data_IF_049080271250
#
_entry.id   IF_049080271250
#
_cell.length_a   1.000
_cell.length_b   1.000
_cell.length_c   1.000
_cell.angle_alpha   90.00
_cell.angle_beta   90.00
_cell.angle_gamma   90.00
#
_symmetry.space_group_name_H-M   'P 1'
#
loop_
_entity.id
_entity.type
_entity.pdbx_description
1 polymer ?
#
# COMPACT_ATOMS: atom_id res chain seq x y z
N UNK A 1 8.72 -27.82 -16.69
CA UNK A 1 9.03 -26.58 -15.16
C UNK A 1 7.68 -26.26 -15.10
N UNK A 2 6.95 -26.64 -13.55
CA UNK A 2 5.66 -26.16 -13.74
C UNK A 2 6.06 -24.43 -12.76
N UNK A 3 5.81 -23.20 -13.64
CA UNK A 3 6.02 -21.92 -13.62
C UNK A 3 5.07 -22.03 -12.07
N UNK A 4 5.96 -21.91 -10.87
CA UNK A 4 5.29 -21.55 -9.73
C UNK A 4 4.27 -20.27 -9.60
N UNK A 5 3.49 -20.14 -9.48
CA UNK A 5 2.54 -19.08 -9.84
C UNK A 5 3.06 -18.14 -8.59
N UNK A 6 3.15 -16.86 -9.07
CA UNK A 6 4.13 -15.82 -8.36
C UNK A 6 2.82 -15.28 -7.37
N UNK A 7 2.61 -16.00 -5.82
CA UNK A 7 1.88 -15.44 -5.05
C UNK A 7 2.20 -13.97 -4.45
N UNK A 8 0.77 -13.21 -3.93
CA UNK A 8 1.07 -11.70 -3.58
C UNK A 8 1.66 -11.85 -2.36
N UNK A 9 2.27 -11.36 -2.02
CA UNK A 9 2.74 -11.27 -0.64
C UNK A 9 2.28 -9.77 -0.13
N UNK A 10 1.37 -9.27 0.58
CA UNK A 10 0.76 -8.43 1.20
C UNK A 10 1.52 -7.28 2.25
N UNK A 11 1.85 -6.35 2.20
CA UNK A 11 2.87 -6.05 3.46
C UNK A 11 1.90 -4.24 3.56
N UNK A 12 1.71 -4.70 4.89
CA UNK A 12 0.70 -3.20 5.86
C UNK A 12 1.20 -2.59 6.37
N UNK A 13 1.60 -1.40 5.97
CA UNK A 13 2.10 -0.21 6.33
C UNK A 13 1.15 0.51 8.13
N UNK A 14 1.64 0.14 8.86
CA UNK A 14 0.81 0.93 10.09
C UNK A 14 1.57 1.03 10.96
N UNK A 15 2.70 2.10 10.45
CA UNK A 15 3.45 3.09 10.98
C UNK A 15 2.90 4.66 10.71
N UNK A 16 2.22 5.16 11.92
CA UNK A 16 1.28 6.27 11.86
C UNK A 16 1.04 6.43 13.54
N UNK A 17 1.98 8.05 13.78
CA UNK A 17 1.70 8.32 15.47
C UNK A 17 -0.48 8.81 15.47
N UNK A 18 -0.94 9.16 14.34
CA UNK A 18 -2.48 9.32 14.38
C UNK A 18 -2.48 10.72 15.00
N UNK A 19 -1.47 11.50 14.89
CA UNK A 19 -1.35 13.11 15.62
C UNK A 19 -2.92 13.82 15.06
N UNK A 20 -3.55 13.39 14.22
CA UNK A 20 -4.61 14.66 13.74
C UNK A 20 -5.62 14.08 13.61
N UNK A 21 -6.72 12.82 14.35
CA UNK A 21 -7.34 13.05 14.81
C UNK A 21 -7.74 12.69 16.39
N UNK A 22 -6.89 13.72 16.90
CA UNK A 22 -6.85 13.95 18.58
C UNK A 22 -8.35 14.94 18.85
N UNK A 23 -9.39 14.10 19.61
CA UNK A 23 -8.96 13.12 21.28
C UNK A 23 -9.57 11.60 20.48
N UNK A 24 -9.62 11.40 19.40
CA UNK A 24 -10.21 10.00 19.27
C UNK A 24 -9.20 9.06 19.11
N UNK A 25 -7.46 9.68 18.15
CA UNK A 25 -6.46 8.76 18.64
C UNK A 25 -5.00 9.24 19.54
N UNK A 26 -4.61 8.15 20.24
CA UNK A 26 -3.80 8.73 20.95
C UNK A 26 -2.08 7.96 20.41
N UNK A 27 -1.17 8.26 21.14
CA UNK A 27 0.58 7.92 20.99
C UNK A 27 0.30 6.41 21.00
N UNK A 28 -0.47 5.84 21.91
CA UNK A 28 -0.53 4.91 21.70
C UNK A 28 -1.58 3.38 21.54
N UNK A 29 -2.51 4.83 20.96
CA UNK A 29 -4.02 4.49 19.93
C UNK A 29 -4.10 5.05 18.71
N UNK A 30 -3.18 4.81 17.61
CA UNK A 30 -3.57 5.68 17.14
C UNK A 30 -4.38 5.26 15.52
N UNK A 31 -4.64 6.16 14.53
CA UNK A 31 -6.01 5.55 13.82
C UNK A 31 -6.33 4.71 13.23
N UNK A 32 -5.34 4.22 12.79
CA UNK A 32 -5.57 3.11 12.21
C UNK A 32 -6.26 1.70 13.16
N UNK A 33 -6.10 1.92 13.84
CA UNK A 33 -6.48 0.85 15.21
C UNK A 33 -8.30 1.25 16.01
N UNK A 34 -8.35 2.16 15.13
CA UNK A 34 -9.97 2.60 15.61
C UNK A 34 -10.72 2.28 14.38
N UNK A 35 -11.93 2.20 15.30
CA UNK A 35 -13.34 1.79 13.60
C UNK A 35 -14.17 3.06 13.62
N UNK A 36 -13.19 3.05 12.50
CA UNK A 36 -14.33 4.85 11.85
C UNK A 36 -14.94 4.55 11.22
N UNK A 37 -15.51 3.75 10.65
CA UNK A 37 -16.66 3.33 9.53
C UNK A 37 -16.61 1.52 10.16
N UNK A 38 -17.82 1.65 10.81
CA UNK A 38 -18.72 0.21 10.92
C UNK A 38 -17.92 -0.37 12.21
N UNK A 39 -18.00 -1.84 12.02
CA UNK A 39 -17.10 -2.86 13.77
C UNK A 39 -15.61 -3.16 13.13
N UNK A 40 -15.13 -3.09 11.84
CA UNK A 40 -13.78 -3.55 11.67
C UNK A 40 -13.06 -1.89 12.18
N UNK A 41 -11.86 -2.20 12.33
CA UNK A 41 -11.13 -1.02 12.63
C UNK A 41 -9.86 -0.73 11.25
N UNK A 42 -9.65 0.29 11.12
CA UNK A 42 -9.00 -0.07 9.82
C UNK A 42 -7.72 -1.04 8.90
N UNK A 43 -7.25 -0.77 10.09
CA UNK A 43 -6.35 -2.02 9.72
C UNK A 43 -6.90 -3.41 9.47
N UNK A 44 -8.30 -3.48 10.04
CA UNK A 44 -8.79 -5.18 9.66
C UNK A 44 -9.11 -4.81 8.58
N UNK A 45 -10.24 -3.59 8.06
CA UNK A 45 -10.77 -3.21 6.80
C UNK A 45 -9.65 -3.30 5.87
N UNK A 46 -8.26 -2.70 6.15
CA UNK A 46 -7.04 -3.01 5.24
C UNK A 46 -7.22 -4.70 4.75
N UNK A 47 -6.92 -5.55 5.97
CA UNK A 47 -6.27 -6.63 5.54
C UNK A 47 -7.75 -7.47 4.80
N UNK A 48 -8.80 -7.00 5.59
CA UNK A 48 -10.38 -7.58 4.42
C UNK A 48 -10.59 -7.19 3.66
N UNK A 49 -10.18 -6.47 2.53
CA UNK A 49 -10.23 -5.95 1.44
C UNK A 49 -9.71 -6.63 0.58
N UNK A 50 -8.53 -7.15 0.79
CA UNK A 50 -7.91 -8.60 -0.07
C UNK A 50 -8.32 -9.95 0.06
N UNK A 51 -9.52 -10.17 0.58
CA UNK A 51 -10.76 -11.03 0.50
C UNK A 51 -10.88 -11.49 -1.09
N UNK A 52 -10.85 -11.92 -1.54
CA UNK A 52 -10.86 -12.27 -3.29
C UNK A 52 -9.63 -11.97 -3.87
N UNK A 53 -8.85 -11.93 -3.79
CA UNK A 53 -7.53 -11.89 -3.88
C UNK A 53 -6.72 -12.97 -3.58
N UNK A 54 -5.79 -13.31 -4.58
CA UNK A 54 -5.02 -14.99 -4.72
C UNK A 54 -3.68 -13.72 -3.75
N UNK A 55 -3.83 -14.08 -2.49
CA UNK A 55 -2.00 -13.72 -1.67
C UNK A 55 -1.76 -14.76 -0.69
N UNK A 56 -0.45 -14.18 0.08
CA UNK A 56 -0.21 -14.88 1.08
C UNK A 56 -1.07 -13.85 2.95
N UNK A 57 -0.32 -14.20 3.30
CA UNK A 57 -1.13 -14.17 5.07
C UNK A 57 -0.37 -12.85 4.97
N UNK A 58 -1.02 -11.51 5.09
CA UNK A 58 -0.42 -10.34 5.22
C UNK A 58 0.68 -10.02 5.93
N UNK A 59 1.62 -9.38 5.72
CA UNK A 59 3.01 -8.68 7.07
C UNK A 59 2.30 -7.49 7.04
N UNK A 60 2.16 -7.30 8.98
CA UNK A 60 2.29 -5.96 9.17
C UNK A 60 3.59 -4.89 9.92
N UNK A 61 3.46 -4.11 9.18
CA UNK A 61 4.85 -3.47 9.93
C UNK A 61 4.38 -2.14 10.80
N UNK A 62 4.88 -2.28 12.39
CA UNK A 62 4.18 -1.15 12.81
C UNK A 62 5.93 -0.93 13.80
N UNK A 63 5.50 0.39 15.06
CA UNK A 63 6.16 0.36 15.92
C UNK A 63 6.28 -0.71 17.01
N UNK A 64 7.33 -0.92 17.65
CA UNK A 64 7.17 -1.75 18.59
C UNK A 64 6.46 -1.71 19.88
N UNK A 65 6.24 -0.53 20.21
CA UNK A 65 4.75 0.25 21.36
C UNK A 65 3.38 -0.34 20.69
N UNK A 66 3.49 -0.51 19.69
CA UNK A 66 2.25 -1.25 18.53
C UNK A 66 2.03 -2.88 18.80
N UNK A 67 3.11 -3.63 19.41
CA UNK A 67 3.25 -4.99 18.82
C UNK A 67 1.77 -5.43 19.44
N UNK A 68 1.35 -5.82 20.58
CA UNK A 68 0.26 -5.98 21.14
C UNK A 68 -0.79 -5.60 20.64
N UNK A 69 -1.33 -4.67 20.32
CA UNK A 69 -2.69 -4.28 19.09
C UNK A 69 -2.52 -4.49 18.03
N UNK A 70 -1.20 -4.60 17.15
CA UNK A 70 -1.55 -5.11 16.22
C UNK A 70 -1.98 -6.83 16.08
N UNK A 71 -0.99 -7.10 17.05
CA UNK A 71 -1.24 -9.31 17.18
C UNK A 71 -2.51 -9.86 17.44
N UNK A 72 -3.15 -8.89 18.68
CA UNK A 72 -5.05 -9.07 19.11
C UNK A 72 -5.33 -8.52 17.35
N UNK A 73 -5.87 -7.42 16.90
CA UNK A 73 -6.47 -7.33 15.68
C UNK A 73 -6.00 -8.69 14.51
N UNK A 74 -4.88 -8.68 14.68
CA UNK A 74 -4.46 -10.15 13.22
C UNK A 74 -4.96 -11.76 14.12
N UNK A 75 -5.22 -11.45 15.59
CA UNK A 75 -5.87 -13.06 16.19
C UNK A 75 -7.62 -12.27 15.74
N UNK A 76 -8.06 -11.96 15.98
CA UNK A 76 -9.11 -11.37 15.72
C UNK A 76 -9.64 -11.86 14.17
N UNK A 77 -8.83 -11.59 13.46
CA UNK A 77 -9.45 -11.83 12.21
C UNK A 77 -8.72 -13.44 11.79
N UNK A 78 -7.95 -14.47 12.57
CA UNK A 78 -7.35 -15.41 12.63
C UNK A 78 -6.10 -15.48 11.55
N UNK A 79 -5.34 -14.41 11.24
CA UNK A 79 -4.42 -13.95 10.26
C UNK A 79 -3.09 -13.81 10.80
N UNK A 80 -3.12 -14.55 12.76
CA UNK A 80 -1.98 -14.18 13.51
C UNK A 80 -0.82 -15.47 12.60
N UNK A 81 0.67 -15.20 11.95
CA UNK A 81 1.01 -16.28 11.59
C UNK A 81 2.50 -15.87 11.59
N UNK A 82 3.07 -15.45 12.76
CA UNK A 82 4.78 -15.06 12.57
C UNK A 82 4.76 -13.49 11.81
N UNK A 83 3.79 -12.85 11.13
CA UNK A 83 3.19 -11.70 10.56
C UNK A 83 3.77 -10.71 10.83
N UNK A 84 4.69 -9.95 12.28
CA UNK A 84 4.81 -8.86 12.16
C UNK A 84 6.11 -8.46 12.42
N UNK A 85 6.23 -7.36 11.65
CA UNK A 85 7.45 -6.61 11.67
C UNK A 85 7.24 -5.42 12.39
N UNK A 86 8.41 -5.42 13.51
CA UNK A 86 8.78 -4.52 14.67
C UNK A 86 9.71 -3.41 14.13
N UNK A 87 9.30 -1.96 13.74
CA UNK A 87 10.37 -0.88 13.88
C UNK A 87 10.63 -0.86 15.01
N UNK A 88 12.21 -0.13 15.61
CA UNK A 88 12.37 0.07 16.98
C UNK A 88 12.24 1.35 17.21
N UNK A 89 12.38 2.04 15.89
CA UNK A 89 11.76 3.76 15.74
C UNK A 89 11.08 3.97 14.32
N UNK A 90 10.34 5.54 14.15
CA UNK A 90 9.87 5.27 12.81
C UNK A 90 10.66 6.25 11.68
N UNK A 91 11.50 5.37 10.62
CA UNK A 91 11.77 5.93 9.50
C UNK A 91 11.46 6.52 8.21
N UNK A 92 10.07 6.42 8.30
CA UNK A 92 9.20 6.60 7.31
C UNK A 92 8.90 5.55 6.36
N UNK A 93 8.52 5.76 5.05
CA UNK A 93 8.28 4.47 4.25
C UNK A 93 9.40 3.75 3.84
N UNK A 94 9.98 4.41 3.49
CA UNK A 94 11.16 3.01 2.17
C UNK A 94 11.66 2.41 2.79
N UNK A 95 12.52 2.92 4.42
CA UNK A 95 13.12 1.71 4.87
C UNK A 95 11.90 0.55 5.68
N UNK A 96 11.06 0.78 6.02
CA UNK A 96 9.65 -0.10 6.42
C UNK A 96 9.80 -1.21 5.05
N UNK A 97 9.41 -0.65 4.25
CA UNK A 97 9.24 -1.22 2.92
C UNK A 97 10.65 -2.23 2.59
N UNK A 98 11.70 -1.88 2.50
CA UNK A 98 12.98 -2.25 2.41
C UNK A 98 13.00 -3.53 3.81
N UNK A 99 12.68 -3.12 4.74
CA UNK A 99 12.59 -4.46 5.61
C UNK A 99 11.90 -5.08 5.44
N UNK A 100 10.54 -5.33 4.64
CA UNK A 100 9.72 -6.15 4.11
C UNK A 100 10.09 -6.78 2.82
N UNK A 101 10.97 -6.06 2.34
CA UNK A 101 11.13 -6.80 0.98
C UNK A 101 12.44 -7.53 1.17
N UNK A 102 13.43 -7.38 2.67
CA UNK A 102 14.42 -8.33 2.84
C UNK A 102 13.73 -9.34 3.48
N UNK A 103 12.33 -9.12 4.20
CA UNK A 103 12.15 -10.55 5.18
C UNK A 103 11.59 -11.31 4.10
N UNK A 104 10.53 -10.89 2.82
CA UNK A 104 10.00 -11.74 1.88
C UNK A 104 11.37 -12.37 0.96
N UNK A 105 12.26 -11.83 0.80
CA UNK A 105 13.01 -12.42 -0.39
C UNK A 105 14.22 -13.55 0.63
N UNK A 106 14.25 -13.39 2.44
CA UNK A 106 14.82 -14.39 2.86
C UNK A 106 13.71 -16.13 3.41
N UNK A 107 12.41 -15.42 2.43
CA UNK A 107 11.19 -16.30 2.67
C UNK A 107 11.01 -17.41 1.82
N UNK A 108 11.52 -16.81 1.07
CA UNK A 108 11.03 -17.15 -0.58
C UNK A 108 12.57 -17.42 -1.57
N UNK A 109 13.06 -18.56 -1.18
CA UNK A 109 14.55 -18.66 -1.69
C UNK A 109 14.33 -18.87 -3.50
N UNK A 110 13.15 -19.57 -3.48
CA UNK A 110 13.00 -20.23 -4.75
C UNK A 110 12.30 -19.20 -5.88
N UNK A 111 11.41 -17.95 -5.61
CA UNK A 111 11.26 -16.78 -6.07
C UNK A 111 11.27 -15.64 -5.88
N UNK A 112 11.41 -14.51 -6.46
CA UNK A 112 10.87 -13.01 -5.74
C UNK A 112 9.54 -12.57 -5.71
N UNK A 113 9.00 -12.74 -4.52
CA UNK A 113 7.58 -12.32 -4.61
C UNK A 113 6.93 -11.13 -5.03
N UNK A 114 5.96 -11.20 -5.73
CA UNK A 114 5.63 -9.75 -5.75
C UNK A 114 4.57 -9.44 -4.56
N UNK A 115 5.37 -8.38 -3.99
CA UNK A 115 5.00 -7.13 -2.70
C UNK A 115 3.81 -6.56 -3.15
N UNK A 116 2.72 -6.39 -2.60
CA UNK A 116 1.75 -5.17 -2.36
C UNK A 116 1.49 -4.79 -1.35
N UNK A 117 2.31 -3.15 -1.37
CA UNK A 117 2.56 -2.50 -0.47
C UNK A 117 1.02 -1.34 0.10
N UNK A 118 0.62 -1.39 1.13
CA UNK A 118 -0.51 -0.94 1.25
C UNK A 118 -0.59 0.29 3.11
N UNK A 119 -1.08 1.04 2.72
CA UNK A 119 -1.37 1.91 4.27
C UNK A 119 -2.58 1.32 4.59
N UNK A 120 -2.08 1.12 6.18
CA UNK A 120 -3.43 0.72 7.24
C UNK A 120 -4.55 1.26 7.70
N UNK A 121 -4.36 2.43 6.86
CA UNK A 121 -5.24 3.94 7.28
C UNK A 121 -5.96 4.55 6.23
N UNK A 122 -5.50 3.98 4.97
CA UNK A 122 -6.93 4.34 3.59
C UNK A 122 -8.06 3.65 4.42
N UNK A 123 -9.63 4.48 3.64
CA UNK A 123 -10.84 4.08 3.73
C UNK A 123 -11.30 4.34 1.84
N UNK A 124 -10.82 2.61 1.67
CA UNK A 124 -11.49 2.91 -0.09
C UNK A 124 -12.55 2.12 0.18
N UNK A 125 -13.77 2.74 -0.84
CA UNK A 125 -15.21 2.40 -0.70
C UNK A 125 -15.43 1.19 -1.35
N UNK A 126 -14.49 1.26 -2.83
CA UNK A 126 -15.21 0.51 -4.11
C UNK A 126 -14.16 -0.61 -3.45
N UNK A 127 -13.90 -1.42 -3.03
CA UNK A 127 -13.74 -2.79 -2.54
C UNK A 127 -13.42 -3.70 -3.97
N UNK A 128 -13.80 -3.70 -4.45
CA UNK A 128 -14.05 -4.34 -6.04
C UNK A 128 -13.16 -3.82 -7.08
N UNK A 129 -13.26 -2.31 -7.24
CA UNK A 129 -12.47 -1.82 -8.16
C UNK A 129 -11.06 -1.47 -7.43
N UNK A 130 -10.82 -1.52 -6.42
CA UNK A 130 -9.63 -2.31 -5.71
C UNK A 130 -8.85 -3.50 -5.98
N UNK A 131 -9.57 -4.36 -5.94
CA UNK A 131 -9.33 -5.34 -6.11
C UNK A 131 -8.79 -6.01 -7.81
N UNK A 132 -9.67 -5.38 -8.48
CA UNK A 132 -9.48 -5.21 -10.20
C UNK A 132 -8.11 -4.42 -10.46
N UNK A 133 -7.69 -3.25 -9.84
CA UNK A 133 -6.72 -2.86 -10.05
C UNK A 133 -5.00 -3.17 -9.62
N UNK A 134 -5.40 -3.89 -8.86
CA UNK A 134 -4.44 -5.00 -8.10
C UNK A 134 -4.08 -5.85 -9.18
N UNK A 135 -5.36 -6.68 -9.53
CA UNK A 135 -5.24 -7.67 -10.42
C UNK A 135 -4.61 -7.33 -12.36
N UNK A 136 -5.02 -6.04 -12.27
CA UNK A 136 -4.16 -5.49 -13.27
C UNK A 136 -3.21 -5.19 -13.08
N UNK A 137 -2.45 -4.50 -11.76
CA UNK A 137 -1.18 -4.02 -11.83
C UNK A 137 -0.38 -5.11 -11.73
N UNK A 138 -0.68 -6.58 -11.59
CA UNK A 138 0.24 -7.42 -11.19
C UNK A 138 1.39 -7.49 -12.46
N UNK A 139 0.55 -8.22 -13.84
CA UNK A 139 1.51 -8.37 -14.78
C UNK A 139 2.69 -7.45 -15.40
N UNK A 140 2.37 -6.27 -14.75
CA UNK A 140 3.45 -5.24 -14.77
C UNK A 140 4.23 -4.88 -13.90
N UNK A 141 3.82 -5.39 -12.67
CA UNK A 141 4.77 -5.83 -11.35
C UNK A 141 5.89 -7.13 -11.52
N UNK A 142 4.85 -8.28 -12.22
CA UNK A 142 5.74 -9.15 -12.43
C UNK A 142 6.87 -8.92 -13.42
N UNK A 143 6.55 -8.42 -14.75
CA UNK A 143 7.29 -7.38 -15.86
C UNK A 143 8.43 -6.71 -15.11
N UNK A 144 8.86 -6.30 -13.76
CA UNK A 144 10.00 -5.58 -13.35
C UNK A 144 9.90 -4.41 -13.01
N UNK A 145 8.35 -3.71 -12.99
CA UNK A 145 8.20 -2.05 -13.33
C UNK A 145 7.76 -2.36 -11.30
N UNK A 146 7.85 -1.09 -11.10
CA UNK A 146 7.63 -0.44 -9.46
C UNK A 146 6.42 0.83 -10.07
N UNK A 147 4.99 -0.21 -9.61
CA UNK A 147 3.88 0.01 -10.05
C UNK A 147 3.27 0.73 -9.05
N UNK A 148 2.57 2.14 -8.89
CA UNK A 148 2.18 2.92 -8.16
C UNK A 148 0.48 2.95 -8.79
N UNK A 149 -0.29 3.55 -7.71
CA UNK A 149 -1.78 2.98 -7.97
C UNK A 149 -2.35 4.95 -7.83
N UNK A 150 -2.93 5.39 -8.95
CA UNK A 150 -3.25 7.14 -8.91
C UNK A 150 -4.88 6.78 -8.45
N UNK A 151 -4.80 7.88 -8.07
CA UNK A 151 -6.59 8.71 -7.93
C UNK A 151 -6.85 9.54 -8.34
N UNK A 152 -8.13 9.57 -9.35
CA UNK A 152 -8.38 10.98 -9.83
C UNK A 152 -8.81 12.23 -9.14
N UNK A 153 -8.01 12.93 -8.85
CA UNK A 153 -8.25 14.40 -8.10
C UNK A 153 -9.43 15.52 -8.54
N UNK A 154 -10.25 15.21 -7.23
CA UNK A 154 -11.57 16.35 -7.38
C UNK A 154 -11.23 17.45 -6.50
N UNK A 155 -10.09 18.12 -6.01
CA UNK A 155 -9.89 18.92 -5.75
C UNK A 155 -8.13 19.37 -5.46
N UNK A 156 -7.41 20.55 -5.48
CA UNK A 156 -6.59 20.85 -5.47
C UNK A 156 -5.80 21.07 -3.98
N UNK A 157 -5.67 19.44 -3.58
CA UNK A 157 -4.88 19.31 -2.43
C UNK A 157 -3.32 19.41 -2.48
N UNK A 158 -2.78 20.05 -1.50
CA UNK A 158 -1.28 20.25 -1.43
C UNK A 158 -0.76 19.27 -0.19
N UNK A 159 -1.50 18.89 0.59
CA UNK A 159 -1.27 17.84 1.50
C UNK A 159 -0.60 16.42 1.01
N UNK A 160 -0.81 15.93 -0.25
CA UNK A 160 -0.70 14.92 -1.32
C UNK A 160 0.41 14.93 -2.34
N UNK A 161 1.04 13.76 -2.81
CA UNK A 161 1.83 13.96 -3.90
C UNK A 161 0.98 13.91 -5.04
N UNK A 162 1.67 14.27 -6.12
CA UNK A 162 1.28 14.01 -7.73
C UNK A 162 1.33 12.89 -8.59
N UNK A 163 0.93 12.64 -9.86
CA UNK A 163 1.52 11.30 -10.21
C UNK A 163 1.46 12.22 -11.61
N UNK A 164 2.08 12.66 -12.75
CA UNK A 164 1.65 12.92 -13.99
C UNK A 164 1.84 11.72 -14.58
N UNK A 165 0.80 11.00 -15.13
CA UNK A 165 0.67 10.22 -16.16
C UNK A 165 1.71 10.28 -17.47
N UNK A 166 2.29 9.62 -18.09
CA UNK A 166 3.30 9.61 -19.42
C UNK A 166 2.34 8.88 -20.19
N UNK A 167 3.15 8.03 -21.51
CA UNK A 167 2.21 7.55 -22.34
C UNK A 167 1.77 5.90 -21.87
N UNK A 168 0.53 5.82 -22.81
CA UNK A 168 0.22 4.30 -22.42
C UNK A 168 0.92 3.21 -22.42
N UNK A 169 0.84 2.44 -21.40
CA UNK A 169 1.92 1.32 -21.79
C UNK A 169 1.29 -0.14 -22.09
N UNK A 170 1.59 -0.30 -23.84
CA UNK A 170 0.63 -1.50 -23.98
C UNK A 170 0.89 -2.63 -23.23
N UNK A 171 -0.60 -2.90 -22.90
CA UNK A 171 -0.88 -3.90 -21.62
C UNK A 171 -1.44 -5.35 -22.37
N UNK A 172 -1.37 -6.29 -21.37
CA UNK A 172 -1.45 -7.48 -21.16
C UNK A 172 -3.03 -8.21 -21.40
N UNK A 173 -3.42 -6.79 -20.64
CA UNK A 173 -5.16 -7.52 -20.45
C UNK A 173 -5.43 -5.85 -20.31
N UNK A 174 -7.17 -5.90 -20.15
CA UNK A 174 -8.00 -4.56 -20.49
C UNK A 174 -8.07 -3.46 -19.27
N UNK A 175 -7.16 -3.65 -18.52
CA UNK A 175 -6.42 -2.74 -17.46
C UNK A 175 -5.62 -1.92 -18.39
N UNK A 176 -5.71 -0.12 -18.06
CA UNK A 176 -4.79 0.94 -18.78
C UNK A 176 -4.13 0.93 -17.97
N UNK A 177 -2.69 1.27 -17.92
CA UNK A 177 -1.66 1.41 -17.63
C UNK A 177 -0.98 2.57 -18.02
N UNK A 178 -0.17 3.58 -17.25
CA UNK A 178 0.86 4.59 -17.84
C UNK A 178 2.25 4.65 -17.30
N UNK A 179 3.15 5.09 -17.96
CA UNK A 179 4.19 5.21 -17.77
C UNK A 179 4.22 6.64 -16.43
N UNK A 180 4.89 6.62 -15.50
CA UNK A 180 4.93 7.77 -14.46
C UNK A 180 5.81 8.88 -15.55
N UNK A 181 5.59 9.86 -16.04
CA UNK A 181 5.94 10.67 -16.26
C UNK A 181 7.05 11.92 -15.43
N UNK A 182 6.16 11.93 -14.55
CA UNK A 182 6.85 12.56 -13.05
C UNK A 182 6.18 12.31 -11.62
N UNK A 183 6.76 12.37 -10.87
CA UNK A 183 6.72 12.36 -9.23
C UNK A 183 6.27 13.73 -8.80
N UNK A 184 5.52 14.44 -8.00
CA UNK A 184 5.75 15.47 -7.14
C UNK A 184 5.30 15.36 -5.73
N UNK A 185 6.24 15.42 -4.60
CA UNK A 185 5.42 15.80 -3.60
C UNK A 185 4.82 16.89 -2.53
N UNK A 186 3.63 16.91 -2.94
CA UNK A 186 3.24 18.52 -2.21
C UNK A 186 3.53 19.62 -2.71
N UNK A 187 3.14 19.52 -4.05
CA UNK A 187 3.60 20.77 -4.67
C UNK A 187 2.27 21.83 -3.75
N UNK A 188 2.75 23.23 -4.05
CA UNK A 188 2.09 24.47 -3.59
C UNK A 188 0.44 24.82 -4.41
N UNK A 189 -0.36 25.47 -3.87
CA UNK A 189 -1.65 25.37 -4.43
C UNK A 189 -2.28 25.75 -5.88
N UNK A 190 -1.36 26.67 -6.26
CA UNK A 190 -1.20 27.50 -7.88
C UNK A 190 -0.95 26.35 -8.34
N UNK A 191 -0.23 25.72 -8.25
CA UNK A 191 0.76 24.33 -8.71
C UNK A 191 -0.43 22.82 -8.77
N UNK A 192 -1.26 22.67 -8.10
CA UNK A 192 -2.15 21.49 -7.52
C UNK A 192 -3.39 22.08 -8.14
N UNK A 193 -3.87 23.37 -8.38
CA UNK A 193 -4.43 24.06 -9.06
C UNK A 193 -4.43 23.54 -10.95
N UNK A 194 -3.41 24.24 -11.17
CA UNK A 194 -2.91 23.49 -12.26
C UNK A 194 -2.70 22.29 -13.04
N UNK A 195 -2.69 21.40 -11.96
CA UNK A 195 -2.46 19.73 -11.80
C UNK A 195 -3.91 19.15 -12.40
N UNK A 196 -4.76 19.86 -11.41
CA UNK A 196 -6.07 19.09 -11.48
C UNK A 196 -6.81 19.53 -12.85
N UNK A 197 -6.84 20.82 -13.06
CA UNK A 197 -6.89 21.41 -14.44
C UNK A 197 -6.60 20.70 -15.76
N UNK A 198 -5.61 20.35 -15.72
CA UNK A 198 -4.98 19.53 -16.65
C UNK A 198 -5.39 18.25 -17.10
N UNK A 199 -6.08 17.69 -15.90
CA UNK A 199 -6.11 15.84 -16.09
C UNK A 199 -5.16 14.83 -16.25
N UNK A 200 -3.95 15.59 -16.69
CA UNK A 200 -3.09 14.29 -16.68
C UNK A 200 -1.92 14.30 -15.28
N UNK A 201 -3.00 14.61 -13.61
CA UNK A 201 -2.06 14.16 -12.55
C UNK A 201 -3.02 13.43 -12.31
N UNK A 202 -2.43 12.91 -11.60
CA UNK A 202 -3.11 11.92 -10.48
C UNK A 202 -2.64 12.11 -9.18
N UNK A 203 -3.20 11.82 -8.33
CA UNK A 203 -3.08 11.96 -6.72
C UNK A 203 -2.64 10.21 -6.12
N UNK A 204 -1.12 10.36 -5.67
CA UNK A 204 -0.18 9.26 -5.12
C UNK A 204 -1.35 9.04 -3.99
N UNK A 205 -1.84 7.62 -4.29
CA UNK A 205 -2.26 6.98 -3.35
C UNK A 205 -1.45 6.37 -2.34
N UNK A 206 -0.08 6.36 -2.50
CA UNK A 206 0.68 5.76 -1.39
C UNK A 206 0.68 4.32 -1.16
N UNK A 207 -0.05 3.10 -2.37
CA UNK A 207 0.34 2.35 -2.68
C UNK A 207 1.46 1.23 -3.54
N UNK A 208 1.84 0.40 -3.73
CA UNK A 208 2.61 -0.16 -4.46
C UNK A 208 2.41 -1.45 -4.68
N UNK A 209 3.24 -1.70 -5.91
CA UNK A 209 3.21 -3.22 -6.08
C UNK A 209 4.39 -2.90 -7.00
N UNK A 210 5.29 -4.05 -6.61
CA UNK A 210 6.46 -4.56 -7.40
C UNK A 210 7.14 -5.94 -6.91
N UNK A 211 8.08 -6.45 -7.49
CA UNK A 211 9.16 -7.52 -6.92
C UNK A 211 9.77 -6.97 -6.11
N UNK A 212 9.84 -7.56 -4.90
CA UNK A 212 10.92 -7.72 -3.42
C UNK A 212 12.29 -7.44 -3.71
N UNK A 213 12.45 -8.05 -5.13
CA UNK A 213 14.04 -8.09 -5.64
C UNK A 213 14.67 -6.71 -5.95
N UNK A 214 13.68 -6.53 -7.20
CA UNK A 214 13.89 -4.87 -7.67
C UNK A 214 13.56 -3.82 -6.96
N UNK A 215 13.07 -4.22 -5.90
CA UNK A 215 13.07 -2.87 -5.04
C UNK A 215 14.17 -2.51 -4.07
N UNK A 216 15.00 -3.44 -3.93
CA UNK A 216 16.26 -3.69 -2.86
C UNK A 216 17.32 -3.58 -3.88
N UNK A 217 17.25 -3.83 -5.23
CA UNK A 217 18.35 -2.91 -6.70
C UNK A 217 18.29 -1.19 -6.18
#
# INVERSE_FOLDING_TARGET
MIMRQTKLYPVVMAGGSGSRLWPLSRVLYPKQFLCLKGDLTMLQTTICRLNGVECESPVVICNEQHRFIVAEQLRQLNKLTENIILEPAGRNTAPAIALAALAATRQHTDCDPLMLVLAADHAIANEEAFRDAVRGAMPYADAGKLVTFGIVPDLPETGYGYIRRGDVVPGVMDAVAFEVAQFVEKPGLETAQAYVASGDYYWNSGMFLFRAGRYLE
#
